data_IF_877691760689
#
_entry.id   IF_877691760689
#
_cell.length_a   1.000
_cell.length_b   1.000
_cell.length_c   1.000
_cell.angle_alpha   90.00
_cell.angle_beta   90.00
_cell.angle_gamma   90.00
#
_symmetry.space_group_name_H-M   'P 1'
#
loop_
_entity.id
_entity.type
_entity.pdbx_description
1 polymer ?
#
# COMPACT_ATOMS: atom_id res chain seq x y z
N UNK A 1 -2.32 -35.96 2.96
CA UNK A 1 -2.75 -36.75 1.27
C UNK A 1 -2.10 -36.66 0.22
N UNK A 2 -1.45 -37.36 0.02
CA UNK A 2 -0.65 -36.73 -1.46
C UNK A 2 -1.18 -37.40 -2.63
N UNK A 3 -1.44 -36.26 -3.49
CA UNK A 3 -2.22 -36.35 -4.73
C UNK A 3 -0.98 -35.85 -5.52
N UNK A 4 -1.22 -36.91 -7.12
CA UNK A 4 0.07 -36.33 -8.20
C UNK A 4 -1.07 -35.39 -9.11
N UNK A 5 -0.75 -34.49 -9.66
CA UNK A 5 -1.27 -33.48 -10.67
C UNK A 5 -0.32 -33.44 -12.16
N UNK A 6 -0.91 -34.26 -12.85
CA UNK A 6 0.15 -33.98 -14.44
C UNK A 6 -1.11 -33.54 -15.35
N UNK A 7 -1.14 -32.70 -15.59
CA UNK A 7 -2.13 -31.94 -16.93
C UNK A 7 -3.80 -31.84 -15.75
N UNK A 8 -4.60 -32.65 -16.94
CA UNK A 8 -5.86 -32.64 -16.36
C UNK A 8 -5.97 -34.10 -15.06
N UNK A 9 -4.86 -34.45 -15.02
CA UNK A 9 -5.27 -35.39 -14.48
C UNK A 9 -4.79 -35.87 -12.99
N UNK A 10 -5.64 -35.68 -12.02
CA UNK A 10 -5.78 -35.93 -11.24
C UNK A 10 -5.55 -37.09 -9.98
N UNK A 11 -4.60 -37.67 -9.82
CA UNK A 11 -5.18 -39.43 -8.95
C UNK A 11 -4.33 -39.10 -7.34
N UNK A 12 -4.48 -39.69 -6.71
CA UNK A 12 -4.29 -39.94 -5.39
C UNK A 12 -2.69 -40.82 -5.26
N UNK A 13 -1.30 -40.91 -4.90
CA UNK A 13 -0.72 -41.78 -4.87
C UNK A 13 -0.44 -42.57 -3.76
N UNK A 14 -0.44 -43.78 -4.34
CA UNK A 14 -0.31 -44.85 -3.19
C UNK A 14 1.20 -45.12 -2.17
N UNK A 15 1.41 -45.30 -1.27
CA UNK A 15 2.74 -45.67 -0.42
C UNK A 15 3.91 -46.21 -1.12
N UNK A 16 3.28 -47.23 -2.54
CA UNK A 16 4.28 -47.48 -3.53
C UNK A 16 5.18 -46.22 -3.97
N UNK A 17 4.43 -45.42 -4.71
CA UNK A 17 4.42 -44.16 -5.90
C UNK A 17 5.74 -43.38 -5.24
N UNK A 18 5.73 -43.39 -3.60
CA UNK A 18 6.04 -42.39 -3.04
C UNK A 18 8.02 -42.72 -2.08
N UNK A 19 8.28 -44.44 -2.97
CA UNK A 19 9.39 -45.13 -3.10
C UNK A 19 10.58 -44.18 -3.44
N UNK A 20 11.58 -43.55 -2.93
CA UNK A 20 12.83 -43.34 -3.50
C UNK A 20 12.81 -41.89 -3.88
N UNK A 21 11.12 -41.21 -3.39
CA UNK A 21 11.41 -39.65 -4.05
C UNK A 21 11.43 -38.62 -2.83
N UNK A 22 12.27 -37.49 -2.65
CA UNK A 22 12.17 -36.94 -1.85
C UNK A 22 10.52 -36.10 -1.58
N UNK A 23 10.16 -36.55 0.06
CA UNK A 23 9.20 -35.98 0.30
C UNK A 23 9.11 -34.48 1.15
N UNK A 24 8.41 -33.64 0.38
CA UNK A 24 8.58 -32.57 1.60
C UNK A 24 7.03 -32.42 2.05
N UNK A 25 7.35 -32.59 3.11
CA UNK A 25 6.22 -32.57 4.66
C UNK A 25 5.81 -31.16 4.54
N UNK A 26 4.45 -31.39 3.98
CA UNK A 26 3.42 -29.96 4.10
C UNK A 26 3.36 -29.75 5.56
N UNK A 27 3.87 -28.89 6.60
CA UNK A 27 3.01 -29.18 8.05
C UNK A 27 2.24 -28.39 7.98
N UNK A 28 1.07 -29.24 9.03
CA UNK A 28 0.03 -28.66 9.06
C UNK A 28 -0.84 -26.85 9.57
N UNK A 29 0.67 -26.50 10.02
CA UNK A 29 0.71 -25.18 10.99
C UNK A 29 0.59 -23.96 9.96
N UNK A 30 0.12 -24.47 8.09
CA UNK A 30 0.72 -23.11 7.17
C UNK A 30 -0.82 -23.00 6.58
N UNK A 31 -1.97 -24.14 6.93
CA UNK A 31 -2.84 -23.56 6.51
C UNK A 31 -3.87 -23.22 7.97
N UNK A 32 -3.71 -21.83 8.00
CA UNK A 32 -4.89 -20.68 8.54
C UNK A 32 -6.48 -21.04 8.56
N UNK A 33 -6.41 -22.03 8.89
CA UNK A 33 -7.76 -22.93 8.97
C UNK A 33 -8.39 -23.26 10.15
N UNK A 34 -8.16 -21.47 11.15
CA UNK A 34 -9.19 -21.70 12.26
C UNK A 34 -9.91 -20.61 11.45
N UNK A 35 -11.44 -21.86 11.82
CA UNK A 35 -12.29 -20.92 11.25
C UNK A 35 -12.72 -20.75 12.79
N UNK A 36 -12.32 -19.98 13.70
CA UNK A 36 -12.89 -19.37 14.44
C UNK A 36 -14.36 -19.13 14.35
N UNK A 37 -15.29 -19.37 14.69
CA UNK A 37 -16.82 -19.20 14.26
C UNK A 37 -17.12 -17.57 14.25
N UNK A 38 -17.61 -17.29 13.25
CA UNK A 38 -17.81 -15.73 12.89
C UNK A 38 -18.24 -15.23 14.23
N UNK A 39 -17.73 -14.39 14.66
CA UNK A 39 -18.38 -14.01 15.97
C UNK A 39 -19.75 -13.58 16.00
N UNK A 40 -20.65 -13.74 16.60
CA UNK A 40 -21.93 -13.15 16.73
C UNK A 40 -21.77 -11.49 16.63
N UNK A 41 -22.50 -11.17 15.35
CA UNK A 41 -22.62 -9.53 15.14
C UNK A 41 -22.86 -9.02 15.95
N UNK A 42 -21.50 -8.93 17.18
CA UNK A 42 -21.45 -7.74 18.01
C UNK A 42 -22.21 -6.60 17.17
N UNK A 43 -22.81 -6.01 17.16
CA UNK A 43 -23.65 -4.81 16.72
C UNK A 43 -21.84 -3.83 16.32
N UNK A 44 -20.95 -3.99 15.15
CA UNK A 44 -20.09 -2.86 15.36
C UNK A 44 -20.93 -1.42 15.87
N UNK A 45 -20.40 -1.24 16.87
CA UNK A 45 -20.92 0.17 17.00
C UNK A 45 -21.36 1.30 15.83
N UNK A 46 -22.29 1.82 15.32
CA UNK A 46 -22.16 2.47 13.97
C UNK A 46 -21.39 2.87 13.74
N UNK A 47 -20.51 2.66 13.18
CA UNK A 47 -19.69 3.39 12.20
C UNK A 47 -20.16 3.40 10.97
N UNK A 48 -19.80 5.08 10.59
CA UNK A 48 -20.25 5.69 9.13
C UNK A 48 -19.26 4.49 8.16
N UNK A 49 -20.15 4.50 6.93
CA UNK A 49 -19.22 3.89 6.21
C UNK A 49 -19.12 4.82 5.27
N UNK A 50 -17.58 5.42 4.96
CA UNK A 50 -16.64 6.54 4.12
C UNK A 50 -16.29 6.32 3.13
N UNK A 51 -17.12 6.59 2.24
CA UNK A 51 -16.77 6.56 0.13
C UNK A 51 -15.57 7.43 0.30
N UNK A 52 -15.16 7.02 -1.28
CA UNK A 52 -14.69 7.56 -2.30
C UNK A 52 -15.40 9.42 -2.50
N UNK A 53 -15.57 10.35 -1.98
CA UNK A 53 -15.21 11.68 -3.04
C UNK A 53 -15.00 11.52 -4.10
N UNK A 54 -13.82 10.98 -4.27
CA UNK A 54 -13.14 10.89 -5.09
C UNK A 54 -13.99 10.50 -6.59
N UNK A 55 -14.61 9.12 -6.33
CA UNK A 55 -14.94 8.37 -7.21
C UNK A 55 -16.03 9.17 -7.60
N UNK A 56 -17.22 9.84 -6.92
CA UNK A 56 -18.19 10.71 -7.34
C UNK A 56 -17.47 11.88 -8.05
N UNK A 57 -16.60 12.40 -8.18
CA UNK A 57 -16.01 13.36 -8.80
C UNK A 57 -15.32 12.65 -10.38
N UNK A 58 -14.75 11.66 -10.38
CA UNK A 58 -14.29 10.93 -11.14
C UNK A 58 -16.01 10.50 -12.31
N UNK A 59 -17.20 9.98 -11.70
CA UNK A 59 -18.68 9.75 -12.19
C UNK A 59 -18.70 11.01 -12.60
N UNK A 60 -18.85 12.06 -11.65
CA UNK A 60 -19.52 13.40 -12.74
C UNK A 60 -18.78 14.07 -13.69
N UNK A 61 -17.25 13.68 -13.81
CA UNK A 61 -16.07 13.98 -14.85
C UNK A 61 -16.59 12.91 -16.45
N UNK A 62 -16.69 11.78 -16.23
CA UNK A 62 -17.34 10.48 -16.88
C UNK A 62 -18.47 10.43 -17.68
N UNK A 63 -19.61 11.45 -17.08
CA UNK A 63 -21.19 11.49 -17.58
C UNK A 63 -20.85 13.11 -18.66
N UNK A 64 -19.95 13.89 -18.34
CA UNK A 64 -20.11 14.90 -18.70
C UNK A 64 -20.44 14.73 -20.35
N UNK A 65 -21.06 15.53 -21.18
CA UNK A 65 -21.52 15.81 -22.61
C UNK A 65 -20.90 16.64 -23.08
N UNK A 66 -20.38 17.82 -22.48
CA UNK A 66 -20.16 18.84 -22.72
C UNK A 66 -18.98 19.30 -23.07
N UNK A 67 -18.73 20.11 -23.85
CA UNK A 67 -16.88 20.36 -24.32
C UNK A 67 -16.71 20.92 -22.75
N UNK A 68 -15.88 20.22 -22.40
CA UNK A 68 -14.84 20.75 -20.76
C UNK A 68 -13.58 20.90 -20.72
N UNK A 69 -12.81 21.76 -19.96
CA UNK A 69 -11.31 21.53 -19.71
C UNK A 69 -11.91 21.28 -18.38
N UNK A 70 -11.10 20.00 -17.85
CA UNK A 70 -11.24 19.45 -16.30
C UNK A 70 -9.61 19.37 -15.57
N UNK A 71 -9.63 19.86 -14.87
CA UNK A 71 -8.68 19.60 -13.85
C UNK A 71 -9.14 19.19 -12.63
N UNK A 72 -10.05 17.79 -12.69
CA UNK A 72 -10.84 18.03 -11.41
C UNK A 72 -9.87 16.47 -10.69
N UNK A 73 -9.49 16.18 -11.85
CA UNK A 73 -8.77 13.95 -11.71
C UNK A 73 -7.37 14.39 -11.83
N UNK A 74 -6.49 13.82 -11.09
CA UNK A 74 -5.17 13.56 -11.38
C UNK A 74 -5.06 12.25 -11.63
N UNK A 75 -5.39 12.21 -12.89
CA UNK A 75 -4.95 10.81 -13.61
C UNK A 75 -3.65 10.88 -14.60
N UNK A 76 -2.89 10.15 -14.84
CA UNK A 76 -1.91 10.46 -16.12
C UNK A 76 -2.41 10.46 -17.42
N UNK A 77 -1.81 11.17 -18.32
CA UNK A 77 -2.69 11.65 -20.01
C UNK A 77 -2.21 10.17 -20.72
N UNK A 78 -3.38 10.41 -21.36
CA UNK A 78 -3.41 9.04 -22.61
C UNK A 78 -2.12 8.85 -23.00
N UNK A 79 -1.58 9.92 -23.55
CA UNK A 79 -0.14 9.20 -24.25
C UNK A 79 0.67 9.06 -23.33
N UNK A 80 0.54 8.90 -22.04
CA UNK A 80 1.69 8.49 -21.15
C UNK A 80 1.03 6.91 -21.07
N UNK A 81 -0.48 6.70 -20.89
CA UNK A 81 -0.59 5.54 -20.60
C UNK A 81 -0.37 4.29 -22.45
N UNK A 82 -0.44 4.96 -23.53
CA UNK A 82 -0.19 4.32 -24.46
C UNK A 82 1.25 3.73 -24.75
N UNK A 83 2.20 4.82 -23.79
CA UNK A 83 3.74 4.34 -23.75
C UNK A 83 3.91 2.75 -23.01
N UNK A 84 2.88 2.00 -22.04
CA UNK A 84 2.85 1.26 -21.51
C UNK A 84 3.01 -0.34 -22.12
N UNK A 85 2.33 -0.22 -23.32
CA UNK A 85 2.31 -1.10 -24.61
C UNK A 85 1.42 -2.15 -24.43
N UNK A 86 0.56 -2.35 -23.52
CA UNK A 86 -0.39 -3.05 -22.78
C UNK A 86 -0.68 -4.27 -23.57
N UNK A 87 -1.25 -4.10 -24.84
CA UNK A 87 -1.39 -5.62 -25.64
C UNK A 87 0.19 -5.82 -25.69
N UNK A 88 1.11 -5.72 -26.20
CA UNK A 88 2.77 -6.41 -26.34
C UNK A 88 2.57 -6.90 -25.18
N UNK A 89 2.62 -6.37 -23.56
CA UNK A 89 3.02 -6.87 -22.65
C UNK A 89 1.87 -8.29 -22.35
N UNK A 90 0.42 -7.94 -22.12
CA UNK A 90 -0.50 -9.34 -22.33
C UNK A 90 0.30 -10.50 -23.38
N UNK A 91 0.64 -9.97 -24.68
CA UNK A 91 1.11 -10.93 -25.70
C UNK A 91 2.33 -11.99 -24.76
N UNK A 92 2.67 -11.16 -24.77
CA UNK A 92 4.06 -11.78 -24.21
C UNK A 92 4.34 -12.62 -22.94
N UNK A 93 2.98 -12.25 -21.87
CA UNK A 93 3.21 -12.64 -20.69
C UNK A 93 2.49 -14.08 -21.06
N UNK A 94 1.18 -14.00 -22.22
CA UNK A 94 0.88 -15.32 -22.60
C UNK A 94 1.42 -15.91 -23.52
N UNK A 95 2.57 -15.89 -24.12
CA UNK A 95 3.36 -16.59 -25.13
C UNK A 95 4.33 -17.20 -24.11
N UNK A 96 4.89 -16.43 -23.05
CA UNK A 96 5.77 -17.15 -22.36
C UNK A 96 5.34 -18.59 -21.10
N UNK A 97 3.84 -18.08 -20.72
CA UNK A 97 3.81 -18.84 -19.91
C UNK A 97 2.01 -19.36 -20.09
N UNK A 98 1.67 -19.47 -21.17
CA UNK A 98 0.38 -19.52 -21.71
C UNK A 98 -0.84 -19.46 -20.24
N UNK A 99 -1.64 -20.74 -20.32
CA UNK A 99 -2.15 -20.36 -19.80
C UNK A 99 -2.13 -20.80 -17.81
N UNK A 100 -1.18 -20.49 -18.12
CA UNK A 100 -0.86 -20.72 -16.01
C UNK A 100 -0.39 -19.48 -15.61
N UNK A 101 -0.25 -18.32 -16.31
CA UNK A 101 -0.26 -17.10 -16.18
C UNK A 101 -1.98 -16.33 -15.35
N UNK A 102 -3.07 -17.31 -15.93
CA UNK A 102 -4.28 -16.94 -15.58
C UNK A 102 -4.80 -17.84 -14.29
N UNK A 103 -3.93 -18.51 -13.67
CA UNK A 103 -4.21 -20.04 -13.01
C UNK A 103 -3.50 -18.67 -11.48
N UNK A 104 -3.76 -19.42 -9.87
CA UNK A 104 -3.53 -18.85 -8.87
C UNK A 104 -1.69 -18.92 -8.87
N UNK A 105 -1.67 -17.26 -8.54
CA UNK A 105 0.41 -17.36 -7.84
C UNK A 105 0.02 -17.26 -6.16
N UNK A 106 1.11 -16.96 -6.01
CA UNK A 106 1.72 -16.51 -4.59
C UNK A 106 0.82 -15.51 -4.28
N UNK A 107 0.50 -15.60 -3.00
CA UNK A 107 -0.24 -14.33 -1.91
C UNK A 107 0.72 -13.18 -2.26
N UNK A 108 1.67 -13.20 -2.09
CA UNK A 108 2.43 -11.65 -1.96
C UNK A 108 2.79 -10.96 -3.11
N UNK A 109 2.59 -12.18 -4.14
CA UNK A 109 2.80 -11.32 -5.24
C UNK A 109 3.89 -12.06 -6.47
N UNK A 110 4.00 -11.99 -8.05
CA UNK A 110 4.64 -12.71 -8.57
C UNK A 110 6.50 -12.49 -8.46
N UNK A 111 6.76 -13.70 -8.44
CA UNK A 111 8.37 -13.33 -7.77
C UNK A 111 9.91 -12.87 -8.74
N UNK A 112 9.48 -12.77 -9.75
CA UNK A 112 10.23 -11.56 -10.77
C UNK A 112 9.47 -10.55 -10.56
N UNK A 113 8.57 -10.18 -10.59
CA UNK A 113 8.12 -8.72 -9.93
C UNK A 113 8.54 -7.84 -8.81
N UNK A 114 8.44 -8.66 -7.95
CA UNK A 114 8.99 -8.77 -6.33
C UNK A 114 10.14 -8.34 -6.19
N UNK A 115 11.08 -8.58 -7.25
CA UNK A 115 13.08 -8.91 -7.37
C UNK A 115 12.68 -7.35 -7.54
N UNK A 116 12.14 -7.28 -9.00
CA UNK A 116 12.15 -6.15 -9.97
C UNK A 116 12.28 -4.31 -8.75
N UNK A 117 11.02 -4.43 -8.16
CA UNK A 117 10.38 -3.84 -7.05
C UNK A 117 11.41 -3.63 -6.04
N UNK A 118 12.23 -4.84 -5.51
CA UNK A 118 12.80 -4.44 -4.59
C UNK A 118 14.17 -4.04 -4.73
N UNK A 119 14.70 -4.42 -5.73
CA UNK A 119 15.89 -3.68 -6.93
C UNK A 119 15.92 -2.03 -6.75
N UNK A 120 14.42 -1.32 -7.25
CA UNK A 120 14.02 -0.25 -7.69
C UNK A 120 14.21 0.56 -6.54
N UNK A 121 13.94 0.06 -5.44
CA UNK A 121 14.05 0.04 -3.57
C UNK A 121 15.18 0.61 -2.93
N UNK A 122 16.01 -0.85 -3.73
CA UNK A 122 17.59 -0.48 -3.31
C UNK A 122 18.44 0.61 -3.92
N UNK A 123 18.03 0.84 -5.14
CA UNK A 123 18.55 2.18 -6.28
C UNK A 123 18.20 3.61 -5.36
N UNK A 124 17.56 3.38 -4.62
CA UNK A 124 17.05 4.59 -3.84
C UNK A 124 17.50 4.43 -2.50
N UNK A 125 18.16 3.21 -2.36
CA UNK A 125 19.01 3.64 -1.18
C UNK A 125 17.95 2.83 0.20
N UNK A 126 16.58 2.02 -0.18
CA UNK A 126 16.14 1.12 0.66
C UNK A 126 16.59 0.15 1.08
N UNK A 127 16.92 -0.45 2.03
CA UNK A 127 17.39 -1.89 2.44
C UNK A 127 16.17 -2.86 2.27
N UNK A 128 16.14 -3.23 0.81
CA UNK A 128 15.08 -4.01 0.49
C UNK A 128 15.45 -5.18 -0.02
N UNK A 129 14.66 -6.60 0.12
CA UNK A 129 14.34 -7.90 -0.23
C UNK A 129 13.16 -8.30 -1.13
N UNK A 130 12.69 -9.24 -1.72
CA UNK A 130 11.67 -9.43 -2.70
C UNK A 130 10.83 -10.12 -1.25
N UNK A 131 11.53 -10.77 -0.06
CA UNK A 131 10.26 -11.21 1.12
C UNK A 131 9.81 -9.86 2.16
N UNK A 132 10.24 -8.81 1.72
CA UNK A 132 9.82 -7.51 2.26
C UNK A 132 8.58 -6.80 1.21
N UNK A 133 8.96 -7.33 0.10
CA UNK A 133 7.86 -6.97 -1.19
C UNK A 133 6.20 -7.24 -1.50
N UNK A 134 5.04 -6.60 -0.87
CA UNK A 134 3.94 -7.46 -1.17
C UNK A 134 3.32 -6.49 -2.31
N UNK A 135 2.79 -7.55 -3.46
CA UNK A 135 2.17 -6.35 -4.54
C UNK A 135 0.81 -6.57 -4.57
N UNK A 136 0.27 -5.62 -4.15
CA UNK A 136 -0.89 -4.73 -3.96
C UNK A 136 -1.84 -4.66 -5.20
N UNK A 137 -3.31 -4.63 -5.33
CA UNK A 137 -3.78 -4.15 -6.60
C UNK A 137 -3.79 -2.44 -6.69
N UNK A 138 -3.07 -2.07 -6.58
CA UNK A 138 -2.76 -0.53 -6.49
C UNK A 138 -2.26 0.45 -4.82
N UNK A 139 -2.25 1.42 -4.61
CA UNK A 139 -1.65 1.98 -3.63
C UNK A 139 -2.65 1.76 -2.61
N UNK A 140 -4.17 2.45 -2.78
CA UNK A 140 -5.49 2.19 -1.71
C UNK A 140 -5.57 1.09 -1.71
N UNK A 141 -5.44 -0.24 -1.90
CA UNK A 141 -5.31 -1.06 -1.24
C UNK A 141 -4.43 -1.63 -0.08
N UNK A 142 -2.93 -1.41 -0.38
CA UNK A 142 -1.95 -1.16 0.63
C UNK A 142 -1.86 -0.77 1.42
N UNK A 143 -2.50 0.68 1.55
CA UNK A 143 -2.94 1.98 2.73
C UNK A 143 -4.52 0.63 3.59
N UNK A 144 -5.11 0.21 3.31
CA UNK A 144 -6.07 -0.56 3.43
C UNK A 144 -5.82 -2.17 4.53
N UNK A 145 -4.67 -2.77 3.71
CA UNK A 145 -3.89 -3.66 4.40
C UNK A 145 -2.96 -3.02 5.26
N UNK A 146 -2.10 -1.75 5.47
CA UNK A 146 -1.33 -1.48 6.42
C UNK A 146 -2.79 -1.19 7.66
N UNK A 147 -3.63 -0.28 7.13
CA UNK A 147 -4.71 -0.49 8.16
C UNK A 147 -5.47 -1.24 9.10
N UNK A 148 -5.38 -2.26 8.64
CA UNK A 148 -5.84 -3.85 9.12
C UNK A 148 -4.19 -4.37 10.19
N UNK A 149 -3.45 -4.39 9.69
CA UNK A 149 -2.51 -4.83 10.45
C UNK A 149 -2.46 -3.85 11.28
N UNK A 150 -1.72 -2.50 11.65
CA UNK A 150 -1.75 -1.55 12.68
C UNK A 150 -3.00 -1.17 13.36
N UNK A 151 -3.88 -1.06 13.02
CA UNK A 151 -4.95 0.20 13.56
C UNK A 151 -6.10 -1.12 14.74
N UNK A 152 -6.44 -0.37 15.49
CA UNK A 152 -7.75 -0.85 16.29
C UNK A 152 -8.74 0.44 16.29
N UNK A 153 -10.07 -0.07 16.26
CA UNK A 153 -11.05 0.79 16.84
C UNK A 153 -10.83 1.88 17.77
N UNK A 154 -10.63 3.55 17.53
CA UNK A 154 -10.14 4.21 18.88
C UNK A 154 -8.43 4.51 18.00
N UNK A 155 -7.94 3.65 17.92
CA UNK A 155 -6.58 4.38 17.30
C UNK A 155 -6.03 5.65 16.71
N UNK A 156 -5.08 6.13 16.94
CA UNK A 156 -5.25 7.65 16.28
C UNK A 156 -3.92 7.44 15.20
N UNK A 157 -4.77 8.12 14.19
CA UNK A 157 -3.87 8.35 12.80
C UNK A 157 -3.59 10.04 12.88
N UNK A 158 -1.81 10.25 12.33
CA UNK A 158 -1.14 11.28 12.41
C UNK A 158 -1.51 11.76 10.77
N UNK A 159 -2.17 12.60 10.42
CA UNK A 159 -2.30 12.75 8.75
C UNK A 159 -2.27 14.25 8.64
N UNK A 160 -1.81 14.31 7.13
CA UNK A 160 -1.58 15.65 6.54
C UNK A 160 -3.06 16.11 6.86
N UNK A 161 -2.88 17.53 6.36
CA UNK A 161 -4.09 18.59 6.36
C UNK A 161 -3.80 19.56 5.36
N UNK A 162 -4.56 19.89 3.88
CA UNK A 162 -4.97 18.79 3.37
C UNK A 162 -4.43 17.63 2.84
N UNK A 163 -5.19 16.35 2.94
CA UNK A 163 -4.53 14.76 2.75
C UNK A 163 -5.26 14.12 1.30
N UNK A 164 -5.13 13.16 1.14
CA UNK A 164 -5.53 12.52 -0.03
C UNK A 164 -6.87 11.72 0.59
N UNK A 165 -8.23 12.20 0.19
CA UNK A 165 -9.24 11.75 0.62
C UNK A 165 -9.71 10.09 0.88
N UNK A 166 -9.08 9.42 0.05
CA UNK A 166 -9.20 8.10 0.29
C UNK A 166 -8.91 7.04 1.32
N UNK A 167 -7.36 7.92 1.73
CA UNK A 167 -6.66 7.41 2.90
C UNK A 167 -7.72 7.89 3.94
N UNK A 168 -7.65 9.10 3.88
CA UNK A 168 -8.60 9.24 5.55
C UNK A 168 -10.06 8.56 5.55
N UNK A 169 -10.26 8.27 4.50
CA UNK A 169 -12.29 7.39 3.81
C UNK A 169 -11.93 5.80 4.73
N UNK A 170 -10.20 5.06 4.59
CA UNK A 170 -9.56 4.33 4.90
C UNK A 170 -9.47 3.96 6.26
N UNK A 171 -8.87 4.99 6.76
CA UNK A 171 -8.57 5.38 8.51
C UNK A 171 -9.69 5.09 9.43
N UNK A 172 -10.57 5.83 8.70
CA UNK A 172 -12.14 5.95 9.55
C UNK A 172 -12.70 4.72 9.32
N UNK A 173 -12.79 3.98 8.00
CA UNK A 173 -13.68 2.49 7.78
C UNK A 173 -12.53 1.18 9.03
N UNK A 174 -11.41 1.75 9.65
CA UNK A 174 -11.17 0.66 10.30
C UNK A 174 -11.44 1.45 11.72
N UNK A 175 -12.49 2.69 11.83
CA UNK A 175 -12.49 2.81 13.54
C UNK A 175 -11.51 3.85 13.50
N UNK A 176 -10.28 4.19 13.33
CA UNK A 176 -9.54 4.95 13.69
C UNK A 176 -9.92 6.57 13.52
N UNK A 177 -9.36 7.61 14.18
CA UNK A 177 -9.31 8.78 14.51
C UNK A 177 -8.05 9.13 14.32
N UNK A 178 -8.51 10.33 13.42
CA UNK A 178 -7.36 11.63 12.33
C UNK A 178 -7.23 12.13 13.26
N UNK A 179 -5.49 12.52 13.39
CA UNK A 179 -5.46 13.96 14.08
C UNK A 179 -4.91 14.63 12.82
N UNK A 180 -5.71 15.43 12.20
CA UNK A 180 -4.88 16.27 10.96
C UNK A 180 -4.16 17.53 10.94
N UNK A 181 -2.69 17.64 10.95
CA UNK A 181 -1.70 18.18 10.53
C UNK A 181 -1.68 19.17 9.34
N UNK A 182 -1.61 20.73 9.52
CA UNK A 182 -0.94 21.06 8.75
C UNK A 182 -0.15 20.91 7.84
N UNK A 183 -0.03 21.28 6.58
CA UNK A 183 1.38 21.16 5.51
C UNK A 183 1.15 22.42 5.08
N UNK A 184 2.73 22.96 5.20
CA UNK A 184 3.23 24.16 4.50
C UNK A 184 4.27 24.02 3.65
N UNK A 185 5.02 24.78 3.20
CA UNK A 185 6.11 24.80 1.94
C UNK A 185 7.30 23.79 2.11
N UNK A 186 7.31 22.86 3.42
CA UNK A 186 8.25 21.94 3.40
C UNK A 186 7.51 21.01 3.88
N UNK A 187 6.26 20.52 3.56
CA UNK A 187 5.61 19.36 3.94
C UNK A 187 4.71 19.25 5.33
N UNK A 188 4.64 18.66 5.80
CA UNK A 188 3.73 18.03 7.44
C UNK A 188 4.84 18.80 8.16
N UNK A 189 3.80 19.24 9.41
CA UNK A 189 4.68 20.26 10.36
C UNK A 189 4.47 19.76 11.71
N UNK A 190 5.68 19.04 10.98
CA UNK A 190 6.14 17.76 12.16
C UNK A 190 5.92 18.62 13.78
N UNK A 191 6.50 19.82 13.86
CA UNK A 191 6.71 20.35 15.12
C UNK A 191 5.28 20.87 16.07
N UNK A 192 4.17 20.93 14.82
CA UNK A 192 2.61 20.72 15.11
C UNK A 192 1.78 19.70 15.51
N UNK A 193 2.75 18.81 15.17
CA UNK A 193 2.31 17.26 15.10
C UNK A 193 2.72 17.15 16.18
N UNK A 194 3.71 17.15 16.87
CA UNK A 194 4.58 16.91 18.25
C UNK A 194 3.95 17.81 19.83
N UNK A 195 3.17 19.17 19.19
CA UNK A 195 3.10 20.28 20.12
C UNK A 195 0.61 19.51 20.03
N UNK A 196 0.52 18.97 19.04
CA UNK A 196 -1.32 18.53 18.86
C UNK A 196 -1.18 17.19 20.29
N UNK A 197 -0.03 16.30 19.68
CA UNK A 197 0.14 15.13 20.22
C UNK A 197 0.35 15.30 21.93
N UNK A 198 1.26 16.18 22.39
CA UNK A 198 1.22 16.24 23.82
C UNK A 198 0.40 17.30 24.44
N UNK A 199 -0.33 17.68 23.72
CA UNK A 199 -1.96 19.03 24.21
C UNK A 199 -2.71 18.27 24.43
N UNK A 200 -2.98 16.91 23.31
CA UNK A 200 -4.26 16.08 23.74
C UNK A 200 -4.21 14.63 24.16
N UNK A 201 -2.81 14.40 25.06
CA UNK A 201 -2.15 13.61 25.90
C UNK A 201 -2.42 12.00 24.92
N UNK A 202 -2.42 12.02 23.22
CA UNK A 202 -2.83 11.07 22.60
C UNK A 202 -1.18 10.15 21.98
N UNK A 203 -1.56 9.09 22.23
CA UNK A 203 -0.53 7.69 21.90
C UNK A 203 -0.69 7.62 20.30
N UNK A 204 -0.12 8.25 18.77
CA UNK A 204 -0.58 7.88 17.65
C UNK A 204 -0.20 6.76 17.74
N UNK A 205 -0.78 5.65 16.36
CA UNK A 205 -0.62 4.06 15.67
C UNK A 205 0.31 3.95 14.69
N UNK A 206 -0.19 5.31 13.99
CA UNK A 206 0.36 5.43 12.76
C UNK A 206 0.55 6.81 12.43
N UNK A 207 1.65 7.59 11.48
CA UNK A 207 1.83 8.47 10.87
C UNK A 207 1.59 8.25 9.78
N UNK A 208 0.83 8.77 8.68
CA UNK A 208 0.50 8.80 7.39
C UNK A 208 0.90 10.21 6.01
N UNK A 209 2.27 9.71 5.52
CA UNK A 209 2.74 10.84 4.41
C UNK A 209 2.43 10.87 3.31
N UNK A 210 2.33 11.97 2.54
CA UNK A 210 2.49 11.39 1.16
C UNK A 210 3.89 12.40 0.60
N UNK A 211 5.15 11.99 0.62
CA UNK A 211 6.48 13.05 0.92
C UNK A 211 6.86 13.65 0.20
N UNK A 212 6.40 12.83 -1.14
CA UNK A 212 6.63 13.78 -2.69
C UNK A 212 5.16 14.36 -3.21
N UNK A 213 5.67 15.60 -3.90
CA UNK A 213 4.55 16.19 -4.77
C UNK A 213 3.20 15.78 -3.88
N UNK A 214 3.24 16.41 -2.84
CA UNK A 214 1.84 15.88 -1.65
C UNK A 214 0.52 15.67 -2.57
N UNK A 215 -0.35 15.34 -2.07
CA UNK A 215 -1.97 15.10 -2.98
C UNK A 215 -2.62 15.92 -1.87
N UNK A 216 -3.19 17.33 -1.63
CA UNK A 216 -3.37 17.81 -2.77
C UNK A 216 -2.31 19.16 -2.94
N UNK A 217 -1.38 19.23 -2.05
CA UNK A 217 -0.75 20.78 -2.25
C UNK A 217 0.24 20.76 -3.01
N UNK A 218 0.87 19.71 -4.15
CA UNK A 218 2.15 19.37 -4.63
C UNK A 218 3.55 19.47 -3.72
N UNK A 219 3.13 19.93 -1.86
CA UNK A 219 4.58 20.12 -1.74
C UNK A 219 5.55 18.75 -1.31
N UNK A 220 6.92 19.25 -1.18
CA UNK A 220 7.56 17.87 -0.75
C UNK A 220 8.35 18.41 0.59
N UNK A 221 7.74 16.93 1.63
CA UNK A 221 8.54 16.57 2.79
C UNK A 221 10.17 17.09 3.07
N UNK A 222 10.32 18.13 3.23
CA UNK A 222 11.84 18.16 3.21
C UNK A 222 12.69 17.14 3.87
N UNK A 223 14.03 17.48 3.99
CA UNK A 223 15.01 16.27 4.34
C UNK A 223 14.91 15.90 6.03
N UNK A 224 14.87 17.35 6.55
CA UNK A 224 15.13 17.69 7.70
C UNK A 224 13.51 16.77 8.36
N UNK A 225 12.47 17.34 7.82
CA UNK A 225 11.15 16.97 8.29
C UNK A 225 11.11 15.83 8.67
N UNK A 226 11.33 14.56 7.39
CA UNK A 226 11.56 13.38 7.22
C UNK A 226 12.20 12.71 8.03
N UNK A 227 13.34 12.95 8.91
CA UNK A 227 14.28 12.77 9.85
C UNK A 227 13.21 12.92 11.02
N UNK A 228 12.94 14.35 11.61
CA UNK A 228 12.05 14.57 12.28
C UNK A 228 10.80 14.04 12.59
N UNK A 229 10.14 13.31 11.65
CA UNK A 229 8.74 12.47 11.69
C UNK A 229 9.59 11.50 11.98
N UNK A 230 10.51 10.79 11.68
CA UNK A 230 10.82 9.30 11.88
C UNK A 230 11.10 9.40 13.46
N UNK A 231 11.94 10.53 13.97
CA UNK A 231 11.83 10.27 15.52
C UNK A 231 10.96 10.54 16.19
N UNK A 232 10.10 11.10 15.51
CA UNK A 232 8.94 11.88 16.47
C UNK A 232 7.88 10.16 16.05
N UNK A 233 7.75 9.64 15.17
CA UNK A 233 7.12 8.46 15.15
C UNK A 233 7.82 6.62 16.45
N UNK A 234 9.09 6.86 16.17
CA UNK A 234 10.24 6.20 16.54
C UNK A 234 9.76 6.46 18.35
N UNK A 235 9.54 7.62 18.81
CA UNK A 235 9.24 8.40 20.10
C UNK A 235 7.93 7.27 20.97
N UNK A 236 6.88 7.08 20.07
CA UNK A 236 5.74 6.27 20.32
C UNK A 236 5.52 5.32 20.19
N UNK A 237 6.29 3.96 19.58
CA UNK A 237 6.32 2.84 18.89
C UNK A 237 5.11 3.02 17.85
N UNK A 238 5.36 3.81 16.94
CA UNK A 238 4.07 4.10 15.75
C UNK A 238 4.78 3.83 14.09
N UNK A 239 4.13 2.89 13.24
CA UNK A 239 4.57 2.97 11.96
C UNK A 239 4.33 4.38 11.13
N UNK A 240 5.60 4.75 10.60
CA UNK A 240 5.35 5.69 9.32
C UNK A 240 4.72 4.81 8.08
N UNK A 241 3.87 4.90 7.82
CA UNK A 241 3.16 4.81 6.70
C UNK A 241 3.51 5.94 4.97
N UNK A 242 4.09 5.34 4.27
CA UNK A 242 4.85 6.50 3.04
C UNK A 242 4.05 6.42 2.25
N UNK A 243 3.37 6.97 1.60
CA UNK A 243 2.51 6.94 0.13
C UNK A 243 3.15 7.66 -1.19
N UNK A 244 3.83 6.91 -1.49
CA UNK A 244 4.87 7.85 -2.59
C UNK A 244 4.77 6.96 -3.84
N UNK A 245 3.27 7.60 -4.96
CA UNK A 245 3.10 7.21 -6.13
C UNK A 245 3.59 8.17 -7.12
N UNK A 246 4.59 9.47 -6.46
CA UNK A 246 4.74 10.72 -7.22
C UNK A 246 6.54 10.85 -7.68
N UNK A 247 6.99 9.94 -6.52
CA UNK A 247 8.36 10.05 -6.64
C UNK A 247 9.51 9.81 -7.88
N UNK A 248 8.51 9.23 -9.14
CA UNK A 248 9.59 9.66 -10.40
C UNK A 248 9.22 10.91 -10.75
N UNK A 249 8.12 11.51 -10.58
CA UNK A 249 7.36 12.44 -11.14
C UNK A 249 8.24 13.89 -10.30
N UNK A 250 10.00 13.89 -10.70
CA UNK A 250 10.18 15.12 -10.08
C UNK A 250 10.72 16.17 -11.60
N UNK A 251 10.56 17.29 -11.13
CA UNK A 251 10.81 17.95 -12.86
C UNK A 251 11.75 18.93 -12.54
N UNK A 252 12.05 18.85 -11.16
CA UNK A 252 13.38 20.12 -10.39
C UNK A 252 13.54 19.80 -9.73
N UNK A 253 14.81 20.64 -8.99
CA UNK A 253 15.67 20.35 -7.53
C UNK A 253 16.20 18.79 -7.49
N UNK A 254 16.59 18.52 -6.70
CA UNK A 254 17.43 17.20 -6.10
C UNK A 254 16.33 16.13 -6.12
N UNK A 255 16.28 15.00 -5.89
CA UNK A 255 16.13 13.64 -5.24
C UNK A 255 16.16 13.77 -3.73
N UNK A 256 14.83 13.27 -2.65
CA UNK A 256 15.01 12.83 -1.30
C UNK A 256 15.21 11.78 -1.61
N UNK A 257 15.64 11.05 -0.09
CA UNK A 257 15.53 9.28 -0.02
C UNK A 257 14.41 9.52 0.71
N UNK A 258 13.70 8.23 0.03
CA UNK A 258 12.33 8.12 0.94
C UNK A 258 13.07 7.77 2.54
N UNK A 259 11.83 8.25 3.39
CA UNK A 259 11.61 7.63 4.61
C UNK A 259 12.22 6.20 5.30
N UNK A 260 11.51 5.08 4.39
CA UNK A 260 12.08 3.67 4.55
C UNK A 260 13.45 3.76 4.27
N UNK A 261 14.55 4.59 3.52
CA UNK A 261 16.23 4.45 3.80
C UNK A 261 16.97 5.16 4.80
N UNK A 262 16.08 6.14 5.35
CA UNK A 262 16.62 7.05 6.63
C UNK A 262 16.57 6.34 7.71
N UNK A 263 15.99 5.23 8.00
CA UNK A 263 15.92 3.93 9.07
C UNK A 263 15.27 4.80 10.49
N UNK A 264 15.33 4.36 11.67
CA UNK A 264 15.11 5.13 13.16
C UNK A 264 14.12 4.76 13.77
N UNK A 265 12.68 4.70 12.65
CA UNK A 265 11.29 3.83 12.73
C UNK A 265 11.21 2.37 11.62
N UNK A 266 9.74 2.39 12.27
CA UNK A 266 9.37 1.20 11.30
C UNK A 266 8.71 1.62 10.55
N UNK A 267 8.78 1.62 8.59
CA UNK A 267 8.59 2.22 7.38
C UNK A 267 7.96 1.33 6.51
N UNK A 268 6.24 1.53 6.35
CA UNK A 268 5.72 0.75 5.14
C UNK A 268 5.76 1.65 4.17
N UNK A 269 6.81 1.66 3.28
CA UNK A 269 6.44 2.58 1.89
C UNK A 269 5.47 1.45 0.97
N UNK A 270 4.71 2.36 0.21
CA UNK A 270 3.59 2.00 -0.70
C UNK A 270 4.31 2.95 -2.02
N UNK A 271 4.39 2.09 -3.35
CA UNK A 271 4.22 2.86 -4.35
C UNK A 271 3.29 2.17 -5.41
N UNK A 272 3.34 2.74 -6.38
CA UNK A 272 2.25 2.31 -7.88
C UNK A 272 3.16 2.33 -9.17
N UNK A 273 2.36 1.63 -10.15
CA UNK A 273 3.20 1.67 -11.34
C UNK A 273 2.13 2.83 -12.20
#
# INVERSE_FOLDING_TARGET
>A
MNVFIDGEDARFLAESDLRGKRTVEILPAMSGGAVAPLPERARRDEHEVYGSFIDETIGIVARQTRDTVSFAVGAPSREALDLVGADDLAATVLRRDGATALGYGITEGEPDLRDVIASAARDRGVAADASGVLVSAGALQAIDLACRVYLRAGDVVVAESPAFANALSAFRNHGARVLEVPVDGEGLDVAEAARRIRKLGIRPRMFFVVPNFQNPTGETLSFERREALLALAASHDAVVVEDDPYAALRYRGDDLPPLAALGGAEVVSIGTF
#
